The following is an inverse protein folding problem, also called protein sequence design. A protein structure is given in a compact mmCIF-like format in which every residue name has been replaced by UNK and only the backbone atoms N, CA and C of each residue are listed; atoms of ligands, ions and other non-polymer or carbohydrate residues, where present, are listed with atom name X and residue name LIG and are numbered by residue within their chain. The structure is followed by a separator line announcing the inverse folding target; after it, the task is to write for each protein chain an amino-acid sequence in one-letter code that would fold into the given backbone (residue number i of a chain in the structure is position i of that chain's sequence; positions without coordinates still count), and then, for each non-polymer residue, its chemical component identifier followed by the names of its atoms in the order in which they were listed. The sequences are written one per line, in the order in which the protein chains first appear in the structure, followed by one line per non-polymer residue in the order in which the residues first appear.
data_IF_905601361003
#
_entry.id   IF_905601361003
#
_cell.length_a   1.000
_cell.length_b   1.000
_cell.length_c   1.000
_cell.angle_alpha   90.00
_cell.angle_beta   90.00
_cell.angle_gamma   90.00
#
_symmetry.space_group_name_H-M   'P 1'
#
loop_
_entity.id
_entity.type
_entity.pdbx_description
1 polymer ?
#
# COMPACT_ATOMS: atom_id res chain seq x y z
N UNK A 1 22.00 5.32 68.81
CA UNK A 1 22.94 4.47 68.14
C UNK A 1 22.73 4.83 66.86
N UNK A 2 23.23 6.32 66.97
CA UNK A 2 24.17 6.49 66.13
C UNK A 2 24.56 7.02 64.40
N UNK A 3 24.18 8.16 64.43
CA UNK A 3 24.55 9.29 63.44
C UNK A 3 25.38 9.17 61.79
N UNK A 4 25.43 10.04 61.37
CA UNK A 4 25.37 11.24 61.34
C UNK A 4 24.74 12.25 59.82
N UNK A 5 24.11 12.97 59.12
CA UNK A 5 24.98 14.19 59.48
C UNK A 5 25.64 14.44 57.93
N UNK A 6 25.36 15.22 57.36
CA UNK A 6 25.67 16.75 56.47
C UNK A 6 25.44 16.86 55.07
N UNK A 7 24.20 17.51 54.43
CA UNK A 7 24.45 19.04 54.27
C UNK A 7 24.63 19.62 52.46
N UNK A 8 23.58 20.04 51.93
CA UNK A 8 23.97 21.01 50.90
C UNK A 8 22.81 21.24 49.76
N UNK A 9 22.28 22.40 50.17
CA UNK A 9 22.01 23.23 48.74
C UNK A 9 21.67 23.04 47.66
N UNK A 10 20.83 23.67 46.89
CA UNK A 10 19.64 24.56 46.82
C UNK A 10 18.71 24.19 45.57
N UNK A 11 17.12 24.59 45.89
CA UNK A 11 16.45 25.71 45.04
C UNK A 11 16.37 25.80 43.94
N UNK A 12 15.33 26.36 42.94
CA UNK A 12 14.74 26.39 42.24
C UNK A 12 14.57 25.54 40.68
N UNK A 13 13.70 25.54 39.99
CA UNK A 13 12.33 26.37 39.44
C UNK A 13 11.49 25.51 38.31
N UNK A 14 10.19 24.70 39.04
CA UNK A 14 9.11 24.55 38.34
C UNK A 14 8.60 25.55 37.27
N UNK A 15 8.56 25.57 36.05
CA UNK A 15 7.83 26.21 35.38
C UNK A 15 6.43 26.07 34.62
N UNK A 16 5.36 25.76 35.08
CA UNK A 16 3.68 25.99 34.94
C UNK A 16 3.45 27.00 33.53
N UNK A 17 2.59 26.04 33.07
CA UNK A 17 1.86 26.87 31.80
C UNK A 17 0.53 27.22 32.66
N UNK A 18 0.42 28.87 32.28
CA UNK A 18 -0.78 29.24 32.38
C UNK A 18 -1.85 29.18 31.31
N UNK A 19 -3.04 28.60 31.10
CA UNK A 19 -4.52 29.07 30.56
C UNK A 19 -5.33 29.93 31.30
N UNK A 20 -5.40 31.17 30.70
CA UNK A 20 -7.04 31.94 30.67
C UNK A 20 -7.78 32.87 30.28
N UNK A 21 -8.73 32.51 29.72
CA UNK A 21 -9.04 33.53 28.56
C UNK A 21 -10.16 34.50 29.27
N UNK A 22 -9.98 35.23 28.55
CA UNK A 22 -11.19 36.65 28.64
C UNK A 22 -10.32 37.95 28.08
N UNK A 23 -11.06 38.32 26.70
CA UNK A 23 -10.90 39.61 25.91
C UNK A 23 -11.06 39.74 24.71
N UNK A 24 -12.26 39.71 23.96
CA UNK A 24 -12.73 40.05 22.64
C UNK A 24 -12.66 41.68 22.48
N UNK A 25 -12.30 42.00 20.65
CA UNK A 25 -13.05 43.38 20.52
C UNK A 25 -11.78 43.44 19.45
N UNK A 26 -12.23 43.46 18.27
CA UNK A 26 -11.90 44.20 16.87
C UNK A 26 -10.07 44.01 16.16
N UNK A 27 -10.36 43.58 14.55
CA UNK A 27 -9.24 43.69 13.75
C UNK A 27 -9.30 44.74 13.26
N UNK A 28 -8.70 45.33 12.86
CA UNK A 28 -7.98 46.88 11.70
C UNK A 28 -7.90 46.40 10.57
N UNK A 29 -8.99 46.62 9.56
CA UNK A 29 -8.41 46.77 8.16
C UNK A 29 -6.79 47.12 7.37
N UNK A 30 -6.63 46.43 6.15
CA UNK A 30 -5.17 47.01 5.78
C UNK A 30 -5.34 47.87 5.17
N UNK A 31 -5.04 48.96 4.76
CA UNK A 31 -4.92 50.18 4.45
C UNK A 31 -4.25 50.18 3.07
N UNK A 32 -5.21 50.89 2.19
CA UNK A 32 -4.75 51.53 0.41
C UNK A 32 -3.73 52.02 0.03
N UNK A 33 -3.14 51.85 -0.73
CA UNK A 33 -1.82 52.63 -1.39
C UNK A 33 -1.93 52.56 -3.15
N UNK A 34 -2.71 53.61 -3.25
CA UNK A 34 -2.79 53.97 -5.01
C UNK A 34 -1.33 54.37 -5.71
N UNK A 35 -1.24 53.83 -6.89
CA UNK A 35 -0.67 54.87 -8.06
C UNK A 35 -2.01 54.73 -9.08
N UNK A 36 -1.07 55.95 -9.77
CA UNK A 36 -2.60 56.40 -10.62
C UNK A 36 -2.33 55.57 -12.21
N UNK A 37 -3.43 55.68 -12.70
CA UNK A 37 -3.19 54.90 -14.17
C UNK A 37 -2.94 56.51 -15.13
N UNK A 38 -2.66 55.22 -16.63
CA UNK A 38 -3.21 56.60 -18.00
C UNK A 38 -3.17 55.25 -19.00
N UNK A 39 -3.81 55.69 -19.90
CA UNK A 39 -4.30 55.00 -21.21
C UNK A 39 -3.95 53.64 -22.13
N UNK A 40 -5.21 53.45 -22.44
CA UNK A 40 -5.63 51.76 -22.81
C UNK A 40 -4.81 51.76 -24.42
N UNK A 41 -4.50 50.40 -24.65
CA UNK A 41 -4.77 50.01 -26.03
C UNK A 41 -4.74 48.68 -26.03
N UNK A 42 -5.94 48.03 -26.66
CA UNK A 42 -6.73 46.82 -27.36
C UNK A 42 -5.63 46.27 -27.75
N UNK A 43 -5.20 44.79 -27.62
CA UNK A 43 -5.30 44.06 -28.69
C UNK A 43 -4.19 42.55 -28.02
N UNK A 44 -5.16 41.47 -28.23
CA UNK A 44 -4.97 39.92 -28.69
C UNK A 44 -4.60 39.37 -27.20
N UNK A 45 -5.49 38.70 -27.17
CA UNK A 45 -5.39 37.10 -26.23
C UNK A 45 -4.53 36.33 -26.45
N UNK A 46 -3.44 35.65 -26.38
CA UNK A 46 -2.85 34.66 -26.32
C UNK A 46 -2.91 33.82 -25.04
N UNK A 47 -3.71 32.82 -25.69
CA UNK A 47 -4.00 31.45 -24.93
C UNK A 47 -2.15 31.09 -24.17
N UNK A 48 -1.70 31.12 -23.05
CA UNK A 48 -0.63 29.90 -22.51
C UNK A 48 -1.43 28.70 -22.48
N UNK A 49 -1.03 27.57 -23.23
CA UNK A 49 -1.78 26.29 -23.45
C UNK A 49 -1.31 25.85 -21.69
N UNK A 50 -2.41 24.84 -21.62
CA UNK A 50 -2.13 24.13 -20.19
C UNK A 50 -1.25 23.27 -21.18
N UNK A 51 0.21 22.91 -20.28
CA UNK A 51 1.02 22.14 -20.63
C UNK A 51 0.08 20.65 -19.47
N UNK A 52 -0.40 19.61 -20.24
CA UNK A 52 -0.70 18.54 -20.13
C UNK A 52 0.42 17.64 -19.65
N UNK A 53 0.85 17.44 -18.88
CA UNK A 53 1.99 16.34 -18.14
C UNK A 53 1.24 14.70 -18.34
N UNK A 54 1.89 14.37 -19.61
CA UNK A 54 1.27 13.27 -20.22
C UNK A 54 2.31 12.22 -19.74
N UNK A 55 1.59 11.63 -18.95
CA UNK A 55 1.57 10.10 -17.39
C UNK A 55 2.20 9.54 -19.13
N UNK A 56 2.90 9.60 -19.75
CA UNK A 56 3.59 8.07 -21.03
C UNK A 56 3.62 6.74 -19.50
N UNK A 57 2.24 6.02 -19.95
CA UNK A 57 2.28 4.64 -19.82
C UNK A 57 3.20 3.94 -20.55
N UNK A 58 5.02 3.38 -19.49
CA UNK A 58 5.73 2.56 -20.35
C UNK A 58 5.12 1.38 -19.75
N UNK A 59 4.95 0.60 -21.03
CA UNK A 59 4.80 -0.85 -21.43
C UNK A 59 5.98 -1.64 -20.75
N UNK A 60 6.15 -1.96 -19.66
CA UNK A 60 7.13 -2.75 -19.53
C UNK A 60 7.28 -4.09 -20.07
N UNK A 61 8.58 -4.01 -20.51
CA UNK A 61 9.03 -5.87 -21.49
C UNK A 61 9.26 -6.29 -20.21
N UNK A 62 8.63 -7.54 -20.16
CA UNK A 62 8.44 -9.11 -19.24
C UNK A 62 10.25 -9.55 -19.59
N UNK A 63 10.90 -8.74 -18.66
CA UNK A 63 12.58 -9.47 -18.50
C UNK A 63 12.38 -9.57 -17.05
N UNK A 64 11.93 -11.29 -17.37
CA UNK A 64 12.27 -11.88 -15.57
C UNK A 64 12.86 -11.03 -14.56
N UNK A 65 12.68 -10.98 -13.30
CA UNK A 65 12.86 -9.93 -12.71
C UNK A 65 13.56 -10.91 -11.62
N UNK A 66 14.74 -10.82 -11.38
CA UNK A 66 15.58 -11.41 -10.31
C UNK A 66 15.85 -11.27 -9.26
N UNK A 67 15.16 -11.62 -8.02
CA UNK A 67 15.72 -11.49 -6.87
C UNK A 67 17.12 -10.73 -6.98
N UNK A 68 17.09 -9.35 -6.05
CA UNK A 68 18.23 -8.96 -5.61
C UNK A 68 18.89 -9.76 -4.53
N UNK A 69 20.00 -10.05 -4.37
CA UNK A 69 20.79 -10.50 -3.56
C UNK A 69 21.18 -9.33 -2.61
N UNK A 70 21.33 -9.44 -1.29
CA UNK A 70 22.07 -8.53 -0.38
C UNK A 70 23.69 -8.49 -0.74
N UNK A 71 24.11 -7.44 -0.98
CA UNK A 71 25.90 -7.19 -1.18
C UNK A 71 26.49 -6.95 0.67
N UNK A 72 26.00 -7.70 1.66
CA UNK A 72 26.55 -7.83 2.70
C UNK A 72 25.13 -8.66 3.70
N UNK A 73 25.22 -8.47 5.02
CA UNK A 73 24.38 -9.22 5.90
C UNK A 73 23.65 -8.23 6.87
N UNK A 74 24.65 -7.03 6.76
CA UNK A 74 24.17 -5.63 7.24
C UNK A 74 23.53 -4.50 6.10
N UNK A 75 23.28 -5.27 4.71
CA UNK A 75 22.69 -3.97 4.02
C UNK A 75 21.51 -4.56 3.45
N UNK A 76 20.50 -3.39 3.48
CA UNK A 76 19.51 -3.13 2.98
C UNK A 76 19.16 -2.99 1.53
N UNK A 77 18.46 -4.39 0.62
CA UNK A 77 18.15 -4.35 -0.54
C UNK A 77 16.81 -3.35 -0.73
N UNK A 78 16.72 -2.29 -2.37
CA UNK A 78 15.89 -1.96 -2.87
C UNK A 78 15.61 -2.87 -4.24
N UNK A 79 14.05 -3.18 -4.10
CA UNK A 79 13.50 -3.76 -5.31
C UNK A 79 14.09 -3.47 -6.38
N UNK A 80 14.06 -3.81 -7.68
CA UNK A 80 14.01 -3.03 -9.20
C UNK A 80 13.12 -2.75 -9.26
N UNK A 81 11.51 -2.96 -8.73
CA UNK A 81 10.54 -2.51 -9.07
C UNK A 81 10.19 -1.26 -9.51
N UNK A 82 9.67 -0.65 -10.76
CA UNK A 82 8.97 0.90 -10.24
C UNK A 82 8.55 1.30 -8.81
N UNK A 83 8.88 2.79 -8.08
CA UNK A 83 8.02 3.00 -7.37
C UNK A 83 6.44 3.13 -7.31
N UNK A 84 6.31 3.31 -8.18
CA UNK A 84 4.71 3.70 -8.29
C UNK A 84 3.97 2.17 -8.01
N UNK A 85 4.62 0.87 -8.81
CA UNK A 85 3.58 0.01 -8.21
C UNK A 85 3.49 -0.60 -6.72
N UNK A 86 4.44 0.03 -5.60
CA UNK A 86 4.45 -0.50 -4.46
C UNK A 86 3.62 0.98 -3.82
N UNK A 87 4.17 1.79 -4.28
CA UNK A 87 3.55 3.08 -3.31
C UNK A 87 2.30 3.30 -3.48
N UNK A 88 1.83 3.03 -5.04
CA UNK A 88 0.34 3.01 -5.05
C UNK A 88 -0.70 2.19 -3.87
N UNK A 89 0.13 1.14 -4.32
CA UNK A 89 -0.69 0.05 -3.19
C UNK A 89 -1.68 0.57 -1.99
N UNK A 90 -0.97 1.68 -1.40
CA UNK A 90 -1.70 1.92 -0.11
C UNK A 90 -2.80 2.76 -0.14
N UNK A 91 -2.97 3.82 -1.65
CA UNK A 91 -3.62 4.84 -1.95
C UNK A 91 -4.86 4.29 -3.32
N UNK A 92 -4.48 2.95 -3.41
CA UNK A 92 -5.52 2.09 -4.70
C UNK A 92 -6.94 3.36 -4.43
N UNK A 93 -7.30 3.07 -3.49
CA UNK A 93 -8.72 3.36 -3.60
C UNK A 93 -9.09 4.87 -4.10
N UNK A 94 -7.99 5.87 -3.12
CA UNK A 94 -8.01 7.05 -4.00
C UNK A 94 -7.90 7.13 -5.35
N UNK A 95 -6.78 6.64 -6.17
CA UNK A 95 -6.18 6.44 -7.23
C UNK A 95 -7.61 5.91 -7.81
N UNK A 96 -8.03 5.11 -7.75
CA UNK A 96 -9.35 4.27 -8.43
C UNK A 96 -10.31 5.53 -8.19
N UNK A 97 -10.45 5.78 -7.26
CA UNK A 97 -11.82 7.29 -7.41
C UNK A 97 -11.58 8.11 -7.86
N UNK A 98 -9.94 8.82 -8.12
CA UNK A 98 -10.09 9.86 -9.51
C UNK A 98 -9.85 9.72 -10.65
N UNK A 99 -9.64 8.19 -10.90
CA UNK A 99 -9.16 7.53 -12.34
C UNK A 99 -10.80 7.51 -12.59
N UNK A 100 -11.70 7.65 -12.34
CA UNK A 100 -13.43 7.62 -11.96
C UNK A 100 -13.47 9.07 -13.89
N UNK A 101 -13.91 7.77 -14.76
CA UNK A 101 -14.40 9.06 -15.84
C UNK A 101 -15.94 10.10 -15.09
N UNK A 102 -14.97 11.15 -15.33
CA UNK A 102 -16.57 12.16 -14.93
C UNK A 102 -17.88 12.14 -15.09
N UNK A 103 -18.19 11.60 -16.59
CA UNK A 103 -18.87 10.79 -17.09
C UNK A 103 -19.40 9.54 -17.33
N UNK A 104 -19.94 8.95 -16.56
CA UNK A 104 -20.11 7.55 -16.21
C UNK A 104 -20.61 7.42 -17.76
N UNK A 105 -19.85 6.14 -18.49
CA UNK A 105 -19.90 5.53 -19.99
C UNK A 105 -21.48 5.14 -19.85
N UNK A 106 -22.37 6.23 -20.76
CA UNK A 106 -23.90 5.58 -21.06
C UNK A 106 -24.18 4.66 -21.32
N UNK A 107 -24.81 4.07 -20.07
CA UNK A 107 -25.54 2.91 -20.35
C UNK A 107 -26.23 2.37 -21.19
N UNK A 108 -25.98 1.36 -22.23
CA UNK A 108 -26.91 1.38 -23.16
C UNK A 108 -27.98 0.19 -22.55
N UNK A 109 -29.27 0.90 -22.97
CA UNK A 109 -30.83 0.24 -22.43
C UNK A 109 -31.18 -1.02 -22.54
N UNK A 110 -30.31 -2.01 -23.36
CA UNK A 110 -30.38 -2.98 -23.60
C UNK A 110 -28.81 -3.82 -23.42
N UNK A 111 -28.52 -3.43 -22.17
CA UNK A 111 -27.31 -4.67 -22.23
C UNK A 111 -27.71 -5.86 -21.58
N UNK A 112 -27.11 -6.98 -22.01
CA UNK A 112 -27.68 -8.40 -21.08
C UNK A 112 -26.73 -8.09 -19.70
N UNK A 113 -27.95 -8.69 -18.74
CA UNK A 113 -27.21 -8.70 -17.19
C UNK A 113 -26.25 -9.86 -17.51
N UNK A 114 -26.13 -11.09 -18.20
CA UNK A 114 -24.80 -11.74 -18.18
C UNK A 114 -23.79 -11.01 -19.48
N UNK A 115 -23.04 -10.80 -18.99
CA UNK A 115 -21.88 -10.38 -20.30
C UNK A 115 -21.33 -12.19 -20.87
N UNK A 116 -20.95 -11.92 -22.13
CA UNK A 116 -21.27 -13.86 -22.92
C UNK A 116 -19.76 -14.27 -22.14
N UNK A 117 -20.05 -14.95 -21.34
CA UNK A 117 -18.28 -16.09 -21.01
C UNK A 117 -18.50 -17.60 -21.97
N UNK A 118 -17.10 -17.88 -21.80
CA UNK A 118 -16.77 -18.65 -22.81
C UNK A 118 -16.89 -20.11 -21.73
N UNK A 119 -17.61 -21.18 -22.16
CA UNK A 119 -18.10 -22.57 -21.09
C UNK A 119 -16.88 -23.03 -21.07
N UNK A 120 -16.35 -23.31 -19.60
CA UNK A 120 -15.54 -23.76 -18.69
C UNK A 120 -15.55 -23.24 -17.08
N UNK A 121 -14.55 -23.86 -16.56
CA UNK A 121 -14.69 -24.64 -14.97
C UNK A 121 -13.82 -22.78 -14.35
N UNK A 122 -13.51 -22.24 -15.44
CA UNK A 122 -13.28 -20.80 -14.79
C UNK A 122 -13.78 -20.08 -15.83
N UNK A 123 -14.87 -18.92 -15.33
CA UNK A 123 -15.42 -17.96 -16.59
C UNK A 123 -14.42 -17.22 -16.99
N UNK A 124 -14.13 -17.11 -18.03
CA UNK A 124 -13.36 -16.32 -18.89
C UNK A 124 -14.29 -15.38 -20.20
N UNK A 125 -14.58 -14.07 -19.99
CA UNK A 125 -15.20 -13.16 -20.67
C UNK A 125 -14.94 -13.32 -22.01
N UNK A 126 -15.55 -13.48 -23.12
CA UNK A 126 -15.27 -13.18 -24.93
C UNK A 126 -14.78 -11.77 -25.25
N UNK A 127 -13.44 -12.04 -25.64
CA UNK A 127 -12.94 -10.52 -25.81
C UNK A 127 -13.75 -10.17 -27.49
N UNK A 128 -13.74 -9.07 -27.63
CA UNK A 128 -14.60 -8.27 -28.72
C UNK A 128 -14.07 -9.11 -30.26
N UNK A 129 -12.43 -9.85 -30.10
CA UNK A 129 -11.72 -9.87 -31.68
C UNK A 129 -12.93 -11.87 -31.96
N UNK A 130 -13.30 -12.01 -30.64
CA UNK A 130 -13.97 -13.91 -31.23
C UNK A 130 -15.37 -13.31 -31.81
N UNK A 131 -16.23 -12.27 -32.27
CA UNK A 131 -17.54 -12.38 -32.83
C UNK A 131 -18.10 -12.94 -33.94
N UNK A 132 -16.85 -14.22 -34.27
CA UNK A 132 -17.37 -15.47 -35.60
C UNK A 132 -18.01 -16.40 -34.74
N UNK A 133 -18.20 -17.00 -33.47
CA UNK A 133 -18.36 -18.28 -33.35
C UNK A 133 -18.99 -18.01 -31.48
N UNK A 134 -20.01 -18.04 -31.66
CA UNK A 134 -21.30 -18.09 -30.49
C UNK A 134 -21.58 -19.13 -30.48
N UNK A 135 -21.05 -20.46 -30.27
CA UNK A 135 -22.11 -21.53 -30.09
C UNK A 135 -23.38 -21.25 -29.23
N UNK A 136 -24.23 -21.29 -29.87
CA UNK A 136 -25.27 -21.70 -28.93
C UNK A 136 -25.56 -23.27 -28.64
N UNK A 137 -25.15 -23.24 -27.15
CA UNK A 137 -25.36 -23.97 -26.06
C UNK A 137 -26.72 -24.04 -25.51
N UNK A 138 -27.55 -24.69 -26.53
CA UNK A 138 -28.64 -25.26 -26.30
C UNK A 138 -29.02 -26.86 -25.98
N UNK A 139 -27.63 -27.26 -25.40
CA UNK A 139 -27.59 -29.16 -25.48
C UNK A 139 -26.22 -29.29 -24.60
N UNK A 140 -26.09 -28.84 -23.52
CA UNK A 140 -25.25 -29.40 -22.42
C UNK A 140 -25.89 -29.81 -21.42
N UNK A 141 -26.28 -30.73 -21.32
CA UNK A 141 -26.72 -32.07 -20.41
C UNK A 141 -26.13 -31.49 -19.11
N UNK A 142 -26.81 -31.10 -17.56
CA UNK A 142 -26.43 -31.04 -16.25
C UNK A 142 -25.66 -32.18 -15.89
N UNK A 143 -24.50 -32.15 -16.28
CA UNK A 143 -23.46 -33.36 -15.12
C UNK A 143 -23.61 -32.61 -13.82
N UNK A 144 -24.29 -33.32 -12.47
CA UNK A 144 -23.91 -32.56 -11.14
C UNK A 144 -22.51 -32.79 -11.03
N UNK A 145 -22.34 -31.14 -10.85
CA UNK A 145 -20.87 -30.89 -10.06
C UNK A 145 -21.08 -30.94 -9.17
N UNK A 146 -19.49 -31.33 -7.97
CA UNK A 146 -20.14 -31.29 -6.37
C UNK A 146 -19.46 -29.74 -6.53
N UNK A 147 -20.75 -29.33 -6.17
CA UNK A 147 -20.37 -27.52 -5.39
C UNK A 147 -19.52 -27.34 -4.26
N UNK A 148 -19.32 -28.51 -3.55
CA UNK A 148 -18.36 -28.62 -2.36
C UNK A 148 -16.94 -28.60 -2.59
N UNK A 149 -16.74 -29.12 -3.74
CA UNK A 149 -15.26 -28.52 -4.41
C UNK A 149 -14.34 -28.05 -5.04
N UNK A 150 -16.19 -27.20 -5.52
CA UNK A 150 -15.81 -25.89 -6.36
C UNK A 150 -15.62 -24.64 -5.68
N UNK A 151 -15.14 -24.60 -4.23
CA UNK A 151 -14.48 -23.11 -3.32
C UNK A 151 -13.30 -23.22 -4.42
N UNK A 152 -13.77 -21.84 -5.14
CA UNK A 152 -12.32 -21.28 -6.48
C UNK A 152 -11.32 -20.71 -5.71
N UNK A 153 -10.20 -21.74 -4.84
CA UNK A 153 -9.23 -20.90 -3.91
C UNK A 153 -8.33 -20.61 -5.23
N UNK A 154 -8.25 -18.80 -5.27
CA UNK A 154 -7.34 -18.57 -6.05
C UNK A 154 -5.68 -19.27 -6.40
N UNK A 155 -4.87 -19.34 -7.10
CA UNK A 155 -3.67 -19.74 -6.92
C UNK A 155 -3.07 -19.20 -6.18
N UNK A 156 -3.08 -17.84 -5.56
CA UNK A 156 -2.26 -17.37 -4.45
C UNK A 156 -3.15 -18.24 -3.20
N UNK A 157 -4.04 -18.37 -2.73
CA UNK A 157 -4.28 -18.98 -1.69
C UNK A 157 -4.15 -20.33 -1.46
N UNK A 158 -3.58 -21.07 -2.50
CA UNK A 158 -3.40 -22.57 -2.59
C UNK A 158 -2.13 -22.87 -2.33
N UNK A 159 -1.30 -21.39 -2.96
CA UNK A 159 0.36 -21.32 -2.46
C UNK A 159 0.49 -20.95 -1.25
N UNK A 160 -0.22 -20.09 -0.51
CA UNK A 160 -0.50 -20.03 1.12
C UNK A 160 -0.54 -21.21 1.39
N UNK A 161 -1.44 -22.12 1.57
CA UNK A 161 -1.82 -23.00 1.80
C UNK A 161 -1.02 -24.20 2.15
N UNK A 162 -0.09 -24.29 0.54
CA UNK A 162 0.66 -25.43 0.62
C UNK A 162 2.18 -24.79 1.72
N UNK A 163 2.53 -23.70 1.28
CA UNK A 163 3.15 -22.67 2.34
C UNK A 163 2.94 -22.87 3.70
N UNK A 164 2.25 -22.79 4.33
CA UNK A 164 1.77 -22.84 5.76
C UNK A 164 2.10 -24.75 6.04
N UNK A 165 2.12 -25.50 4.98
CA UNK A 165 2.63 -26.90 5.52
C UNK A 165 3.88 -26.63 5.18
N UNK A 166 4.82 -26.80 4.07
CA UNK A 166 5.83 -26.74 3.58
C UNK A 166 7.41 -25.77 4.37
N UNK A 167 6.76 -24.59 5.07
CA UNK A 167 6.98 -23.60 5.45
C UNK A 167 8.11 -23.02 4.09
N UNK A 168 7.80 -23.12 3.19
CA UNK A 168 8.53 -22.27 2.22
C UNK A 168 8.25 -20.72 1.95
N UNK A 169 8.77 -20.03 2.81
CA UNK A 169 8.16 -18.41 2.39
C UNK A 169 8.48 -17.61 1.00
N UNK A 170 9.66 -18.26 0.45
CA UNK A 170 9.75 -17.42 -0.84
C UNK A 170 9.06 -17.55 -2.28
N UNK A 171 8.41 -18.81 -2.24
CA UNK A 171 7.49 -19.01 -3.15
C UNK A 171 6.33 -17.73 -3.35
N UNK A 172 5.94 -17.42 -2.19
CA UNK A 172 4.48 -16.56 -1.45
C UNK A 172 5.10 -15.55 -2.06
N UNK A 173 6.29 -14.70 -2.06
CA UNK A 173 7.03 -13.36 -1.57
C UNK A 173 6.72 -13.38 -3.86
N UNK A 174 7.43 -14.27 -4.12
CA UNK A 174 8.07 -14.57 -5.49
C UNK A 174 6.42 -14.42 -6.48
N UNK A 175 5.31 -15.04 -6.02
CA UNK A 175 4.25 -14.32 -6.63
C UNK A 175 3.65 -13.60 -6.48
N UNK A 176 3.51 -12.60 -5.15
CA UNK A 176 3.07 -11.26 -4.55
C UNK A 176 3.61 -10.48 -5.63
N UNK A 177 5.09 -10.52 -6.15
CA UNK A 177 6.06 -10.01 -7.00
C UNK A 177 5.46 -9.90 -8.56
N UNK A 178 4.92 -11.42 -8.87
CA UNK A 178 4.25 -11.24 -10.59
C UNK A 178 3.01 -10.51 -10.59
N UNK A 179 2.46 -10.12 -9.41
CA UNK A 179 0.69 -9.99 -9.29
C UNK A 179 0.90 -8.17 -9.56
N UNK A 180 -0.27 -7.77 -10.25
CA UNK A 180 -0.92 -6.49 -10.66
C UNK A 180 -0.91 -5.73 -9.36
N UNK A 181 -1.01 -4.80 -8.83
CA UNK A 181 -1.09 -4.10 -7.53
C UNK A 181 -2.55 -4.28 -7.71
N UNK A 182 -3.49 -4.13 -8.67
CA UNK A 182 -5.04 -4.27 -8.00
C UNK A 182 -5.45 -5.98 -7.85
N UNK A 183 -4.41 -6.70 -8.35
CA UNK A 183 -4.59 -8.31 -7.79
C UNK A 183 -4.17 -8.48 -6.46
N UNK A 184 -3.45 -7.60 -6.43
CA UNK A 184 -2.34 -8.20 -4.79
C UNK A 184 -3.68 -7.37 -3.63
N UNK A 185 -4.24 -6.34 -4.14
CA UNK A 185 -5.53 -5.47 -3.04
C UNK A 185 -6.81 -6.49 -3.68
N UNK A 186 -7.03 -6.84 -4.05
CA UNK A 186 -8.21 -8.04 -4.33
C UNK A 186 -7.78 -9.59 -3.83
N UNK A 187 -6.78 -10.19 -3.78
CA UNK A 187 -6.55 -11.37 -2.58
C UNK A 187 -6.27 -11.05 -1.85
N UNK A 188 -5.42 -9.70 -0.96
CA UNK A 188 -5.19 -9.84 0.62
C UNK A 188 -6.58 -9.34 0.78
N UNK A 189 -7.44 -8.36 0.42
CA UNK A 189 -9.08 -8.73 0.54
C UNK A 189 -10.43 -9.80 1.04
N UNK A 190 -9.27 -10.97 -0.03
CA UNK A 190 -10.00 -11.97 0.01
C UNK A 190 -9.87 -12.66 1.25
N UNK A 191 -8.74 -12.47 1.68
CA UNK A 191 -8.24 -13.41 2.73
C UNK A 191 -9.06 -12.88 4.20
N UNK A 192 -9.48 -11.67 4.36
CA UNK A 192 -10.41 -11.09 5.55
C UNK A 192 -11.68 -12.48 5.91
N UNK A 193 -11.45 -12.74 7.07
CA UNK A 193 -13.30 -12.95 7.09
C UNK A 193 -14.29 -12.44 6.90
N UNK A 194 -14.05 -11.16 6.60
CA UNK A 194 -15.83 -10.76 6.17
C UNK A 194 -16.20 -10.61 5.11
N UNK A 195 -14.81 -11.01 3.90
CA UNK A 195 -15.10 -11.65 2.66
C UNK A 195 -15.80 -12.81 1.97
N UNK A 196 -16.42 -13.28 3.00
CA UNK A 196 -17.72 -14.21 2.70
C UNK A 196 -17.64 -15.52 2.39
N UNK A 197 -16.25 -15.76 1.68
CA UNK A 197 -15.48 -17.33 1.19
C UNK A 197 -15.20 -18.71 2.44
N UNK A 198 -14.58 -18.06 3.19
CA UNK A 198 -14.06 -19.23 3.96
C UNK A 198 -14.55 -19.58 5.37
N UNK A 199 -14.12 -20.48 5.79
CA UNK A 199 -14.59 -20.78 7.44
C UNK A 199 -13.43 -19.76 8.30
N UNK A 200 -13.75 -19.38 9.38
CA UNK A 200 -12.94 -18.01 10.32
C UNK A 200 -11.68 -18.95 10.71
N UNK A 201 -11.27 -20.09 10.66
CA UNK A 201 -9.94 -20.79 10.63
C UNK A 201 -9.20 -20.83 9.69
N UNK A 202 -9.70 -21.06 8.46
CA UNK A 202 -9.03 -20.84 7.41
C UNK A 202 -8.28 -19.71 6.94
N UNK A 203 -9.11 -18.99 6.85
CA UNK A 203 -8.54 -17.34 6.71
C UNK A 203 -7.75 -17.37 7.86
N UNK A 204 -8.07 -17.12 8.94
CA UNK A 204 -6.99 -17.40 10.04
C UNK A 204 -5.64 -17.71 9.65
N UNK A 205 -5.79 -18.96 9.54
CA UNK A 205 -4.22 -19.56 9.17
C UNK A 205 -3.69 -19.31 7.65
N UNK A 206 -4.07 -18.87 6.79
CA UNK A 206 -3.99 -17.96 5.64
C UNK A 206 -3.02 -16.66 5.91
N UNK A 207 -3.26 -15.85 6.51
CA UNK A 207 -3.77 -15.01 6.94
C UNK A 207 -2.08 -14.75 8.01
N UNK A 208 -1.68 -15.70 9.02
CA UNK A 208 -0.62 -16.11 9.49
C UNK A 208 0.58 -16.82 8.91
N UNK A 209 0.09 -16.97 8.09
CA UNK A 209 1.00 -17.69 6.86
C UNK A 209 1.33 -16.31 6.20
N UNK A 210 1.40 -15.66 5.56
CA UNK A 210 1.45 -14.08 4.88
C UNK A 210 1.87 -13.48 6.24
N UNK A 211 1.82 -13.50 7.12
CA UNK A 211 2.64 -12.49 8.15
C UNK A 211 4.05 -13.29 8.32
N UNK A 212 4.03 -14.22 8.36
CA UNK A 212 5.50 -15.66 8.78
C UNK A 212 6.10 -14.93 7.96
N UNK A 213 5.30 -14.95 6.00
CA UNK A 213 5.80 -14.72 4.90
C UNK A 213 6.99 -13.23 4.57
N UNK A 214 6.19 -12.10 5.54
CA UNK A 214 6.84 -11.03 5.37
C UNK A 214 7.59 -11.02 6.73
N UNK A 215 7.54 -11.53 7.71
CA UNK A 215 8.22 -11.77 8.52
C UNK A 215 9.34 -12.32 7.87
N UNK A 216 9.75 -13.22 7.43
CA UNK A 216 10.77 -13.73 7.15
C UNK A 216 11.79 -13.25 5.68
N UNK A 217 10.79 -12.36 5.06
CA UNK A 217 11.29 -11.46 4.14
C UNK A 217 12.02 -9.98 4.96
N UNK A 218 11.52 -9.52 6.13
CA UNK A 218 12.22 -8.66 6.73
C UNK A 218 13.20 -9.06 7.72
N UNK A 219 13.58 -10.30 7.80
CA UNK A 219 14.30 -10.81 8.49
C UNK A 219 16.07 -11.45 7.23
N UNK A 220 15.57 -11.33 6.20
CA UNK A 220 16.41 -11.42 5.04
C UNK A 220 16.98 -9.95 4.40
N UNK A 221 16.52 -9.33 4.84
CA UNK A 221 16.62 -7.47 4.33
C UNK A 221 16.59 -7.38 3.24
N UNK A 222 15.57 -7.99 2.47
CA UNK A 222 15.42 -8.05 0.73
C UNK A 222 14.29 -7.33 0.43
N UNK A 223 14.66 -6.21 -0.23
CA UNK A 223 13.39 -5.51 -1.04
C UNK A 223 12.57 -4.85 -0.07
N UNK A 224 13.22 -4.04 1.26
CA UNK A 224 12.24 -3.85 1.90
C UNK A 224 11.08 -2.89 2.13
N UNK A 225 10.99 -1.69 1.09
CA UNK A 225 10.13 -0.71 0.69
C UNK A 225 8.73 -1.77 -0.23
N UNK A 226 8.78 -2.53 -0.56
CA UNK A 226 7.88 -3.48 -0.88
C UNK A 226 7.24 -4.62 0.29
N UNK A 227 8.45 -5.38 1.11
CA UNK A 227 7.96 -5.35 2.40
C UNK A 227 6.91 -4.93 3.48
N UNK A 228 7.50 -3.62 3.26
CA UNK A 228 6.60 -2.64 3.92
C UNK A 228 5.46 -2.06 3.65
N UNK A 229 5.34 -1.74 2.19
CA UNK A 229 4.60 -1.79 1.54
C UNK A 229 3.57 -2.83 1.22
N UNK A 230 3.46 -4.37 1.54
CA UNK A 230 2.75 -5.78 1.86
C UNK A 230 2.38 -5.32 2.91
N UNK A 231 3.31 -5.32 3.86
CA UNK A 231 2.61 -5.11 5.59
C UNK A 231 2.12 -4.07 5.83
N UNK A 232 2.14 -2.87 5.48
CA UNK A 232 0.91 -1.78 5.79
C UNK A 232 0.15 -1.94 5.23
N UNK A 233 -0.17 -2.77 3.62
CA UNK A 233 -1.94 -3.07 3.23
C UNK A 233 -2.25 -4.36 4.20
N UNK A 234 -1.36 -5.37 4.59
CA UNK A 234 -2.44 -5.91 5.53
C UNK A 234 -2.52 -5.74 6.99
N UNK A 235 -1.74 -4.74 7.03
CA UNK A 235 -2.37 -4.52 8.62
C UNK A 235 -3.77 -3.56 8.32
N UNK A 236 -3.70 -2.54 7.43
CA UNK A 236 -4.62 -1.75 7.37
C UNK A 236 -6.02 -2.18 6.84
N UNK A 237 -5.73 -3.58 6.04
CA UNK A 237 -7.04 -4.50 5.70
C UNK A 237 -8.03 -5.58 6.93
N UNK A 238 -6.51 -6.23 7.64
CA UNK A 238 -6.54 -6.89 8.61
C UNK A 238 -6.28 -6.45 10.15
N UNK A 239 -6.34 -5.34 10.83
CA UNK A 239 -6.39 -4.77 11.66
C UNK A 239 -7.22 -4.85 12.81
N UNK A 240 -8.83 -5.51 12.57
CA UNK A 240 -9.34 -5.64 13.35
C UNK A 240 -9.37 -7.40 13.92
N UNK A 241 -9.33 -8.16 12.72
CA UNK A 241 -8.73 -9.47 12.54
C UNK A 241 -7.42 -9.79 13.43
N UNK A 242 -6.75 -9.10 13.15
CA UNK A 242 -4.93 -9.25 13.80
C UNK A 242 -5.58 -9.35 15.58
N UNK A 243 -5.71 -8.21 15.89
CA UNK A 243 -6.63 -7.47 17.08
C UNK A 243 -7.23 -8.55 18.17
N UNK A 244 -8.19 -9.37 17.31
CA UNK A 244 -8.93 -10.11 18.06
C UNK A 244 -8.56 -11.75 18.16
N UNK A 245 -7.14 -12.11 17.49
CA UNK A 245 -6.10 -13.69 17.53
C UNK A 245 -5.33 -13.05 18.64
N UNK A 246 -5.07 -13.78 19.56
CA UNK A 246 -4.00 -14.17 20.32
C UNK A 246 -2.95 -14.82 19.60
N UNK A 247 -2.85 -15.67 18.67
CA UNK A 247 -1.46 -16.38 17.62
C UNK A 247 -1.58 -15.41 16.62
N UNK A 248 -2.11 -14.62 16.35
CA UNK A 248 -2.00 -13.56 14.79
C UNK A 248 -1.04 -11.97 15.90
N UNK A 249 -1.51 -11.59 16.81
CA UNK A 249 -1.14 -10.67 17.69
C UNK A 249 0.50 -11.02 18.38
N UNK A 250 0.48 -12.29 18.29
CA UNK A 250 2.11 -12.90 18.86
C UNK A 250 3.10 -12.28 17.64
N UNK A 251 2.89 -13.04 16.58
CA UNK A 251 3.26 -12.93 14.88
C UNK A 251 3.70 -11.25 15.13
N UNK A 252 2.41 -10.54 14.86
CA UNK A 252 2.66 -9.05 14.74
C UNK A 252 3.71 -8.67 15.87
N UNK A 253 3.74 -8.24 16.92
CA UNK A 253 4.72 -8.29 17.68
C UNK A 253 6.12 -9.11 17.35
N UNK A 254 5.99 -9.68 17.36
CA UNK A 254 7.64 -10.14 16.62
C UNK A 254 8.29 -9.85 15.26
N UNK A 255 7.18 -8.98 14.28
CA UNK A 255 7.14 -7.91 13.52
C UNK A 255 7.23 -6.96 13.39
N UNK A 256 7.07 -6.55 14.40
CA UNK A 256 7.34 -4.89 15.12
C UNK A 256 8.24 -4.67 15.60
N UNK A 257 9.17 -5.75 16.45
CA UNK A 257 10.29 -5.78 16.83
C UNK A 257 11.57 -5.83 15.83
N UNK A 258 11.04 -6.33 14.79
CA UNK A 258 12.14 -7.04 13.84
C UNK A 258 12.12 -5.37 12.36
N UNK A 259 10.93 -5.19 12.66
CA UNK A 259 10.87 -3.71 11.74
C UNK A 259 11.16 -2.85 12.40
N UNK A 260 10.79 -2.35 13.41
CA UNK A 260 11.63 -1.22 14.33
C UNK A 260 13.10 -1.38 14.44
N UNK A 261 13.58 -2.68 14.94
CA UNK A 261 15.31 -2.66 14.91
C UNK A 261 15.70 -2.57 13.52
N UNK A 262 15.23 -3.34 11.95
CA UNK A 262 15.86 -2.69 10.69
C UNK A 262 15.57 -1.56 10.42
N UNK A 263 14.23 -0.79 11.22
CA UNK A 263 14.24 0.63 10.23
C UNK A 263 15.38 1.71 11.47
N UNK A 264 15.39 1.51 12.66
CA UNK A 264 16.17 2.13 13.37
C UNK A 264 17.39 2.62 12.97
N UNK A 265 18.07 1.37 12.56
CA UNK A 265 19.60 1.09 11.60
C UNK A 265 19.17 2.13 10.49
N UNK A 266 18.71 1.58 9.50
CA UNK A 266 18.42 2.92 8.53
C UNK A 266 18.48 3.99 8.64
N UNK A 267 16.89 4.51 10.02
CA UNK A 267 17.22 5.83 10.44
C UNK A 267 18.24 6.66 10.66
N UNK A 268 18.96 5.68 11.56
CA UNK A 268 20.71 6.61 11.81
C UNK A 268 21.67 6.74 11.28
N UNK A 269 21.42 5.74 9.95
CA UNK A 269 22.35 6.27 8.48
C UNK A 269 21.49 7.38 7.71
N UNK A 270 20.37 7.44 7.95
CA UNK A 270 19.76 8.45 6.88
C UNK A 270 19.47 9.87 7.74
N UNK A 271 19.52 9.81 9.01
CA UNK A 271 19.87 11.08 9.36
C UNK A 271 21.22 12.02 9.45
N UNK A 272 22.42 10.93 9.64
CA UNK A 272 23.55 11.12 9.71
C UNK A 272 24.09 11.75 8.46
N UNK A 273 23.96 10.83 7.46
CA UNK A 273 24.01 11.82 6.09
C UNK A 273 23.31 13.12 6.15
N UNK A 274 21.84 12.99 6.39
CA UNK A 274 21.28 14.50 6.01
C UNK A 274 21.62 15.57 6.87
N UNK A 275 22.38 15.12 8.54
CA UNK A 275 22.75 16.06 8.96
C UNK A 275 24.21 16.65 8.40
N UNK A 276 24.73 15.81 8.09
CA UNK A 276 25.99 16.54 7.45
C UNK A 276 26.37 17.13 6.22
N UNK A 277 25.11 16.43 4.93
CA UNK A 277 24.80 17.56 3.54
C UNK A 277 24.19 18.85 4.04
N UNK A 278 23.22 18.77 5.08
CA UNK A 278 22.89 19.80 5.62
C UNK A 278 23.83 21.30 5.84
N UNK A 279 24.72 20.77 6.27
CA UNK A 279 25.96 21.00 7.14
C UNK A 279 26.69 21.72 6.06
N UNK A 280 27.01 20.75 5.00
CA UNK A 280 27.74 21.40 3.76
C UNK A 280 27.50 22.36 3.21
N UNK A 281 26.12 22.01 2.88
CA UNK A 281 24.86 23.15 2.13
C UNK A 281 25.13 24.54 3.11
N UNK A 282 25.21 24.46 4.10
CA UNK A 282 24.98 26.04 4.79
C UNK A 282 26.24 26.47 4.76
N UNK A 283 27.52 25.66 4.49
CA UNK A 283 28.93 26.41 4.99
C UNK A 283 29.25 26.59 3.62
N UNK A 284 28.84 26.41 2.31
CA UNK A 284 29.32 26.39 0.94
C UNK A 284 28.78 27.45 0.95
N UNK A 285 27.53 28.56 1.26
CA UNK A 285 26.86 29.87 1.20
C UNK A 285 27.49 30.98 1.63
N UNK A 286 28.74 30.70 1.64
CA UNK A 286 29.52 32.09 1.86
C UNK A 286 30.13 32.39 0.25
#
# INVERSE_FOLDING_TARGET
MTWGSTCGLTNLCTRRFPSDPSRGILDPSPSSCQTPGVTGKRERRRRRGDECEDMEEEEEGEEGERLVTPLGEDLVTLSTLPKSRWSNLQNLDIIKKRNRPLEPPKQPKATPFFLPTLAGLVPEFVTRGDEGDIPNVEAAASKILDLGKLEPLSPFQRTLEDTCVTRDYAAVIDQIRGMSPSTIDKEFRSLSPEAGGHTHTHSERQLLCLLRALLHQLRSRREFELTQAYLGLALKLHSRAISQSQQLTAVAKELLETQASSWQQLQEDLNMAGCLLAYFKSATVY
#
